data_IF_231518441857
#
_entry.id   IF_231518441857
#
_cell.length_a   1.000
_cell.length_b   1.000
_cell.length_c   1.000
_cell.angle_alpha   90.00
_cell.angle_beta   90.00
_cell.angle_gamma   90.00
#
_symmetry.space_group_name_H-M   'P 1'
#
loop_
_entity.id
_entity.type
_entity.pdbx_description
1 polymer ?
#
# COMPACT_ATOMS: atom_id res chain seq x y z
N UNK A 1 -2.31 -21.52 31.06
CA UNK A 1 -0.71 -21.30 29.88
C UNK A 1 -0.23 -20.39 30.69
N UNK A 2 1.21 -20.57 30.85
CA UNK A 2 2.17 -19.43 31.57
C UNK A 2 3.12 -19.27 30.15
N UNK A 3 2.96 -18.40 29.50
CA UNK A 3 3.64 -18.00 28.16
C UNK A 3 4.36 -16.59 28.54
N UNK A 4 5.63 -15.90 27.60
CA UNK A 4 6.31 -15.33 28.06
C UNK A 4 5.81 -14.05 28.07
N UNK A 5 3.93 -13.55 27.80
CA UNK A 5 3.83 -12.85 28.00
C UNK A 5 2.70 -12.73 29.38
N UNK A 6 2.67 -13.93 30.48
CA UNK A 6 2.47 -13.96 31.17
C UNK A 6 2.19 -12.77 32.40
N UNK A 7 1.23 -11.97 32.41
CA UNK A 7 0.88 -10.86 33.90
C UNK A 7 1.18 -9.34 33.13
N UNK A 8 1.66 -9.72 31.81
CA UNK A 8 1.47 -8.30 31.06
C UNK A 8 0.26 -8.31 30.29
N UNK A 9 -0.05 -6.62 30.75
CA UNK A 9 -1.34 -5.98 29.61
C UNK A 9 -0.35 -5.28 28.53
N UNK A 10 -1.14 -5.50 27.42
CA UNK A 10 -0.73 -4.67 26.15
C UNK A 10 -2.17 -4.04 25.39
N UNK A 11 -1.83 -2.94 25.11
CA UNK A 11 -2.83 -1.98 24.66
C UNK A 11 -2.61 -2.15 22.96
N UNK A 12 -3.15 -2.75 22.17
CA UNK A 12 -3.28 -3.06 20.56
C UNK A 12 -4.05 -1.69 20.06
N UNK A 13 -3.00 -0.83 18.85
CA UNK A 13 -3.80 0.69 18.76
C UNK A 13 -4.08 0.42 17.06
N UNK A 14 -4.11 -0.68 16.32
CA UNK A 14 -4.31 -0.65 15.13
C UNK A 14 -5.80 -0.48 14.70
N UNK A 15 -6.11 -0.63 13.55
CA UNK A 15 -7.50 -0.71 13.04
C UNK A 15 -7.74 -1.72 13.29
N UNK A 16 -9.21 -1.92 13.34
CA UNK A 16 -9.84 -2.98 14.08
C UNK A 16 -9.78 -4.27 13.09
N UNK A 17 -10.28 -4.46 11.22
CA UNK A 17 -9.67 -4.87 10.90
C UNK A 17 -8.45 -5.60 10.74
N UNK A 18 -7.54 -4.92 11.38
CA UNK A 18 -6.04 -5.43 11.53
C UNK A 18 -5.35 -6.05 12.38
N UNK A 19 -6.31 -5.47 13.37
CA UNK A 19 -5.59 -6.15 14.65
C UNK A 19 -5.76 -7.59 15.26
N UNK A 20 -6.60 -8.22 15.00
CA UNK A 20 -7.16 -9.82 14.79
C UNK A 20 -5.74 -10.30 15.09
N UNK A 21 -5.09 -10.56 13.95
CA UNK A 21 -3.87 -11.68 13.93
C UNK A 21 -3.15 -10.93 15.25
N UNK A 22 -2.71 -9.85 15.55
CA UNK A 22 -1.71 -10.04 16.33
C UNK A 22 -2.17 -10.01 17.83
N UNK A 23 -3.75 -9.43 17.89
CA UNK A 23 -4.60 -9.86 18.76
C UNK A 23 -4.25 -11.39 19.60
N UNK A 24 -4.76 -11.99 18.54
CA UNK A 24 -4.50 -13.46 18.99
C UNK A 24 -3.40 -14.37 19.30
N UNK A 25 -2.32 -13.74 18.32
CA UNK A 25 -0.72 -14.26 18.68
C UNK A 25 -0.28 -13.81 20.28
N UNK A 26 -0.84 -12.50 20.49
CA UNK A 26 -0.51 -11.72 21.98
C UNK A 26 -1.20 -12.72 22.85
N UNK A 27 -2.46 -13.09 22.92
CA UNK A 27 -2.99 -13.80 23.76
C UNK A 27 -2.57 -15.24 23.95
N UNK A 28 -2.07 -15.70 22.73
CA UNK A 28 -1.32 -17.32 22.68
C UNK A 28 -0.34 -17.06 23.38
N UNK A 29 0.62 -16.07 23.66
CA UNK A 29 1.61 -15.71 24.40
C UNK A 29 1.03 -15.87 25.95
N UNK A 30 0.10 -15.84 26.11
CA UNK A 30 -0.68 -15.59 27.75
C UNK A 30 -0.72 -13.86 27.87
N UNK A 31 -0.48 -13.10 26.96
CA UNK A 31 -1.01 -11.56 27.32
C UNK A 31 -2.11 -11.10 27.96
N UNK A 32 -2.46 -10.42 28.62
CA UNK A 32 -3.71 -9.70 28.72
C UNK A 32 -3.89 -8.63 27.33
N UNK A 33 -4.38 -8.81 26.79
CA UNK A 33 -4.87 -7.61 25.33
C UNK A 33 -6.42 -6.48 25.24
N UNK A 34 -5.68 -5.38 25.76
CA UNK A 34 -6.77 -4.02 25.70
C UNK A 34 -6.49 -3.89 24.00
N UNK A 35 -7.85 -4.10 23.28
CA UNK A 35 -8.17 -3.54 21.85
C UNK A 35 -8.41 -2.12 21.85
N UNK A 36 -7.47 -1.18 21.61
CA UNK A 36 -7.88 0.30 21.53
C UNK A 36 -7.60 1.06 20.06
N UNK A 37 -8.36 0.85 19.21
CA UNK A 37 -8.06 1.71 17.88
C UNK A 37 -8.15 2.77 17.78
N UNK A 38 -7.13 3.32 17.67
CA UNK A 38 -6.79 4.86 17.51
C UNK A 38 -6.84 5.56 16.08
N UNK A 39 -7.20 4.58 14.78
CA UNK A 39 -7.39 4.78 13.48
C UNK A 39 -8.16 4.10 13.17
N UNK A 40 -8.49 4.35 12.01
CA UNK A 40 -10.12 3.62 10.84
C UNK A 40 -9.70 3.73 9.60
N UNK A 41 -9.12 2.87 9.20
CA UNK A 41 -9.03 3.21 7.44
C UNK A 41 -10.38 3.05 6.34
N UNK A 42 -10.47 3.94 5.87
CA UNK A 42 -11.84 5.00 5.43
C UNK A 42 -11.41 5.31 4.00
N UNK A 43 -12.81 4.98 2.79
CA UNK A 43 -11.96 5.78 1.53
C UNK A 43 -12.39 7.60 1.57
N UNK A 44 -11.34 7.37 0.78
CA UNK A 44 -10.75 9.08 0.09
C UNK A 44 -12.56 9.92 -0.25
N UNK A 45 -12.52 10.90 0.44
CA UNK A 45 -13.51 12.23 -0.40
C UNK A 45 -14.65 11.93 -1.37
N UNK A 46 -13.41 11.56 -2.15
CA UNK A 46 -14.27 11.43 -3.82
C UNK A 46 -14.88 9.54 -3.76
N UNK A 47 -14.77 9.47 -2.80
CA UNK A 47 -15.17 7.57 -2.83
C UNK A 47 -14.49 6.71 -3.34
N UNK A 48 -13.37 7.12 -3.75
CA UNK A 48 -12.31 6.32 -4.46
C UNK A 48 -12.41 6.28 -6.06
N UNK A 49 -12.99 7.55 -6.78
CA UNK A 49 -13.77 7.66 -7.84
C UNK A 49 -11.95 7.87 -8.84
N UNK A 50 -11.09 8.79 -8.39
CA UNK A 50 -9.74 8.97 -9.04
C UNK A 50 -8.87 7.71 -8.99
N UNK A 51 -9.07 6.55 -8.20
CA UNK A 51 -8.50 5.88 -8.25
C UNK A 51 -9.33 4.44 -9.13
N UNK A 52 -10.71 4.27 -9.32
CA UNK A 52 -10.65 3.90 -10.33
C UNK A 52 -10.41 4.43 -11.54
N UNK A 53 -10.62 5.70 -11.92
CA UNK A 53 -10.23 6.08 -13.23
C UNK A 53 -9.24 6.05 -13.47
N UNK A 54 -8.03 6.17 -12.74
CA UNK A 54 -6.60 5.93 -13.11
C UNK A 54 -6.49 4.24 -13.53
N UNK A 55 -7.17 3.63 -12.72
CA UNK A 55 -7.19 1.83 -13.00
C UNK A 55 -7.59 1.47 -14.68
N UNK A 56 -8.70 2.42 -14.83
CA UNK A 56 -9.13 2.27 -16.30
C UNK A 56 -8.44 2.80 -17.26
N UNK A 57 -7.50 4.06 -17.10
CA UNK A 57 -6.94 4.17 -18.01
C UNK A 57 -5.19 3.44 -17.45
N UNK A 58 -4.81 2.17 -16.55
CA UNK A 58 -4.10 1.82 -16.18
C UNK A 58 -2.73 1.05 -16.94
N UNK A 59 -3.19 1.02 -18.37
CA UNK A 59 -2.23 0.72 -19.24
C UNK A 59 -1.21 2.14 -19.92
N UNK A 60 -1.92 3.42 -19.30
CA UNK A 60 -1.50 4.35 -19.84
C UNK A 60 -0.04 4.76 -19.13
N UNK A 61 0.22 4.06 -17.90
CA UNK A 61 1.02 4.37 -16.73
C UNK A 61 1.97 2.91 -17.06
N UNK A 62 3.79 3.51 -16.94
CA UNK A 62 4.91 2.32 -16.96
C UNK A 62 4.98 2.20 -15.47
N UNK A 63 4.29 2.20 -14.25
CA UNK A 63 4.81 2.06 -13.09
C UNK A 63 3.49 2.44 -12.29
N UNK A 64 2.93 1.27 -11.48
CA UNK A 64 2.03 1.70 -10.46
C UNK A 64 2.71 1.61 -9.34
N UNK A 65 2.71 2.49 -8.22
CA UNK A 65 3.87 2.11 -6.99
C UNK A 65 2.92 2.39 -5.44
N UNK A 66 2.79 1.44 -5.01
CA UNK A 66 2.23 1.65 -3.35
C UNK A 66 3.02 1.69 -2.30
N UNK A 67 2.77 2.63 -1.25
CA UNK A 67 3.57 2.35 -0.20
C UNK A 67 2.73 1.98 1.32
N UNK A 68 2.03 1.42 1.04
CA UNK A 68 0.79 0.40 2.06
C UNK A 68 0.11 -0.89 1.79
N UNK A 69 0.58 -1.68 2.85
CA UNK A 69 -0.60 -2.62 2.42
C UNK A 69 -2.08 -2.29 2.06
N UNK A 70 -2.67 -1.01 2.49
CA UNK A 70 -3.87 -0.44 2.64
C UNK A 70 -3.97 -0.20 0.90
N UNK A 71 -3.05 0.67 0.90
CA UNK A 71 -2.95 1.72 -0.78
C UNK A 71 -2.45 0.16 -1.72
N UNK A 72 -1.85 -1.08 -1.69
CA UNK A 72 -1.89 -2.28 -2.46
C UNK A 72 -3.56 -3.06 -2.53
N UNK A 73 -4.19 -3.25 -1.21
CA UNK A 73 -5.80 -3.81 -1.39
C UNK A 73 -6.24 -2.82 -1.92
N UNK A 74 -6.14 -1.31 -2.15
CA UNK A 74 -7.44 -0.63 -2.75
C UNK A 74 -6.93 -0.69 -4.92
N UNK A 75 -5.77 -0.86 -4.61
CA UNK A 75 -5.35 -0.92 -5.87
C UNK A 75 -5.90 -2.61 -6.66
N UNK A 76 -5.86 -3.47 -6.42
CA UNK A 76 -6.11 -4.84 -6.24
C UNK A 76 -7.55 -4.51 -6.14
N UNK A 77 -8.46 -4.26 -5.42
CA UNK A 77 -9.90 -4.17 -5.27
C UNK A 77 -10.60 -3.52 -6.51
N UNK A 78 -9.74 -2.19 -7.08
CA UNK A 78 -9.96 -1.33 -8.14
C UNK A 78 -9.87 -2.36 -9.60
N UNK A 79 -8.79 -2.90 -9.40
CA UNK A 79 -8.33 -3.72 -10.66
C UNK A 79 -8.98 -5.05 -10.99
N UNK A 80 -9.79 -5.42 -9.71
CA UNK A 80 -10.30 -6.38 -9.93
C UNK A 80 -12.11 -5.96 -10.07
N UNK A 81 -12.62 -5.11 -9.55
CA UNK A 81 -13.88 -4.44 -9.70
C UNK A 81 -14.02 -4.06 -11.12
N UNK A 82 -13.38 -3.85 -12.09
CA UNK A 82 -12.92 -4.06 -13.24
C UNK A 82 -12.88 -4.63 -14.62
N UNK A 83 -12.91 -5.94 -13.49
CA UNK A 83 -12.15 -7.22 -15.14
C UNK A 83 -10.93 -6.81 -15.64
N UNK A 84 -10.48 -5.97 -15.01
CA UNK A 84 -8.69 -6.32 -16.00
C UNK A 84 -8.15 -7.20 -15.26
N UNK A 85 -7.93 -8.10 -16.05
CA UNK A 85 -6.74 -9.23 -16.31
C UNK A 85 -5.54 -8.95 -17.49
N UNK A 86 -3.87 -8.82 -16.42
CA UNK A 86 -3.05 -9.05 -17.09
C UNK A 86 -2.52 -10.36 -17.69
N UNK A 87 -2.55 -10.10 -19.21
CA UNK A 87 -1.80 -11.09 -19.87
C UNK A 87 -0.34 -10.72 -20.05
N UNK A 88 0.75 -11.75 -20.84
CA UNK A 88 1.65 -11.24 -21.04
C UNK A 88 1.79 -9.68 -21.75
N UNK A 89 2.44 -8.76 -21.26
CA UNK A 89 2.97 -7.49 -22.02
C UNK A 89 2.04 -6.21 -22.69
N UNK A 90 1.24 -5.96 -21.50
CA UNK A 90 0.73 -4.65 -21.18
C UNK A 90 -0.12 -4.03 -20.61
N UNK A 91 0.92 -4.23 -18.91
CA UNK A 91 0.51 -3.74 -17.83
C UNK A 91 1.80 -3.36 -17.48
N UNK A 92 0.88 -1.88 -16.23
CA UNK A 92 2.42 -1.12 -16.05
C UNK A 92 3.10 -2.35 -15.03
N UNK A 93 4.58 -2.04 -15.05
CA UNK A 93 5.49 -2.28 -13.90
C UNK A 93 4.81 -2.03 -12.65
N UNK A 94 4.16 -2.98 -11.44
CA UNK A 94 4.49 -2.71 -9.86
C UNK A 94 6.03 -2.22 -9.00
N UNK A 95 5.73 -1.71 -7.98
CA UNK A 95 6.61 -1.24 -7.15
C UNK A 95 5.79 -1.38 -5.94
N UNK A 96 6.83 -1.99 -4.99
CA UNK A 96 6.10 -1.66 -3.21
C UNK A 96 6.84 -1.60 -2.76
N UNK A 97 6.70 -0.38 -1.44
CA UNK A 97 7.77 0.30 -0.83
C UNK A 97 8.57 -0.97 0.07
N UNK A 98 8.07 -1.88 0.45
CA UNK A 98 8.73 -3.21 0.90
C UNK A 98 7.63 -4.38 1.14
N UNK A 99 8.04 -5.50 1.62
CA UNK A 99 7.85 -7.00 1.59
C UNK A 99 6.12 -6.36 2.07
N UNK A 100 5.54 -6.52 3.41
CA UNK A 100 4.59 -6.27 3.42
C UNK A 100 3.60 -5.78 2.71
N UNK A 101 3.81 -4.90 1.99
CA UNK A 101 3.02 -3.96 1.00
C UNK A 101 2.93 -4.39 -0.51
N UNK A 102 4.03 -5.71 -0.49
CA UNK A 102 3.78 -6.21 -2.25
C UNK A 102 2.69 -7.16 -1.98
N UNK A 103 2.86 -7.77 -0.74
CA UNK A 103 1.97 -9.05 -0.42
C UNK A 103 0.53 -9.34 -1.06
N UNK A 104 -0.27 -7.75 -0.88
CA UNK A 104 -1.74 -7.99 -1.44
C UNK A 104 -1.67 -8.10 -2.99
N UNK A 105 -0.62 -7.35 -3.54
CA UNK A 105 -0.69 -7.38 -4.94
C UNK A 105 -0.13 -8.94 -5.60
N UNK A 106 0.88 -9.48 -5.00
CA UNK A 106 1.44 -11.02 -5.18
C UNK A 106 -0.02 -12.49 -4.90
N UNK A 107 -1.13 -11.76 -3.85
CA UNK A 107 -2.03 -12.74 -3.72
C UNK A 107 -2.70 -12.56 -4.72
N UNK A 108 -2.67 -11.63 -5.17
CA UNK A 108 -4.04 -11.12 -6.44
C UNK A 108 -3.30 -11.81 -7.85
N UNK A 109 -2.23 -12.35 -7.78
CA UNK A 109 -1.45 -12.64 -8.83
C UNK A 109 -0.94 -11.41 -9.76
N UNK A 110 -0.53 -10.33 -9.53
CA UNK A 110 0.26 -9.24 -9.95
C UNK A 110 1.46 -9.18 -9.74
N UNK A 111 2.29 -9.18 -10.75
CA UNK A 111 3.83 -9.11 -10.27
C UNK A 111 4.30 -7.62 -9.25
N UNK A 112 5.24 -7.85 -8.94
CA UNK A 112 6.03 -6.91 -8.24
C UNK A 112 7.43 -6.68 -8.83
N UNK A 113 7.88 -5.76 -9.23
CA UNK A 113 8.76 -5.90 -10.05
C UNK A 113 9.95 -4.87 -9.34
N UNK A 114 9.80 -4.30 -8.15
CA UNK A 114 10.61 -3.77 -7.69
C UNK A 114 10.00 -3.32 -6.17
N UNK A 115 10.48 -3.85 -4.89
CA UNK A 115 10.65 -4.03 -3.84
C UNK A 115 12.05 -3.64 -3.54
N UNK A 116 12.41 -2.27 -2.63
CA UNK A 116 13.50 -1.94 -2.13
C UNK A 116 14.19 -2.73 -1.09
N UNK A 117 15.35 -2.43 -0.77
CA UNK A 117 16.52 -3.06 0.25
C UNK A 117 15.58 -2.82 1.74
N UNK A 118 15.09 -1.67 1.87
CA UNK A 118 15.02 -0.99 3.32
C UNK A 118 13.53 -0.19 3.20
N UNK A 119 12.74 -0.78 3.42
CA UNK A 119 10.98 -0.19 3.80
C UNK A 119 10.91 1.10 3.83
N UNK A 120 11.48 1.94 2.82
CA UNK A 120 11.73 3.58 3.33
C UNK A 120 11.72 4.11 1.98
N UNK A 121 11.33 5.46 1.71
CA UNK A 121 11.13 5.66 0.09
C UNK A 121 12.10 6.72 -0.18
N UNK A 122 12.79 6.47 0.37
CA UNK A 122 14.95 6.93 -0.19
C UNK A 122 15.36 6.20 -0.85
N UNK A 123 15.02 4.84 -0.18
CA UNK A 123 15.74 3.45 -1.23
C UNK A 123 14.80 3.13 -1.96
N UNK A 124 13.55 2.90 -1.99
CA UNK A 124 12.80 2.58 -3.19
C UNK A 124 13.51 3.75 -4.49
N UNK A 125 13.01 5.17 -4.12
CA UNK A 125 13.80 6.00 -5.41
C UNK A 125 14.74 5.94 -5.85
N UNK A 126 16.20 5.64 -4.81
CA UNK A 126 17.48 5.04 -5.76
C UNK A 126 17.45 3.81 -6.15
N UNK A 127 16.52 2.78 -6.33
CA UNK A 127 16.76 1.86 -6.88
C UNK A 127 15.47 1.62 -8.16
N UNK A 128 14.73 3.48 -8.14
CA UNK A 128 13.80 3.61 -9.28
C UNK A 128 14.44 2.93 -10.59
N UNK A 129 14.21 3.07 -11.64
CA UNK A 129 14.51 3.61 -12.98
C UNK A 129 14.10 4.91 -13.21
N UNK A 130 15.05 5.75 -14.03
CA UNK A 130 15.38 6.44 -14.95
C UNK A 130 13.96 6.58 -15.99
N UNK A 131 13.15 7.49 -16.08
CA UNK A 131 11.98 7.21 -17.27
C UNK A 131 12.65 6.87 -18.82
N UNK A 132 12.08 6.75 -19.70
CA UNK A 132 11.79 7.37 -21.39
C UNK A 132 11.40 8.44 -21.38
N UNK A 133 10.83 9.12 -22.65
CA UNK A 133 10.24 10.36 -22.89
C UNK A 133 8.79 9.83 -22.83
N UNK A 134 8.20 10.84 -21.70
CA UNK A 134 6.82 11.07 -21.29
C UNK A 134 6.40 9.81 -20.50
N UNK A 135 7.61 9.18 -19.65
CA UNK A 135 7.01 8.31 -18.74
C UNK A 135 6.08 8.33 -17.90
N UNK A 136 5.63 7.74 -16.89
CA UNK A 136 4.46 7.99 -16.26
C UNK A 136 4.33 6.96 -15.19
N UNK A 137 4.08 7.38 -14.09
CA UNK A 137 3.59 6.86 -12.72
C UNK A 137 2.47 7.25 -11.61
N UNK A 138 1.63 6.14 -11.85
CA UNK A 138 0.43 6.26 -10.64
C UNK A 138 0.99 5.77 -9.44
N UNK A 139 1.31 6.90 -8.52
CA UNK A 139 1.19 6.40 -6.99
C UNK A 139 0.01 6.82 -5.84
N UNK A 140 -0.57 5.43 -5.62
CA UNK A 140 -1.26 5.32 -4.76
C UNK A 140 -0.91 4.91 -3.44
N UNK A 141 -1.57 6.48 -2.93
CA UNK A 141 -1.22 6.20 -1.44
C UNK A 141 -2.17 6.75 -0.30
N UNK A 142 -2.02 6.65 1.06
CA UNK A 142 -3.06 7.83 1.97
C UNK A 142 -2.55 9.35 1.54
N UNK A 143 -4.31 9.61 2.06
CA UNK A 143 -4.19 11.17 1.95
C UNK A 143 -3.01 11.72 2.47
N UNK A 144 -2.86 11.75 4.09
CA UNK A 144 -1.68 12.10 4.72
C UNK A 144 -0.66 11.41 4.51
N UNK A 145 0.66 11.87 3.57
CA UNK A 145 1.73 10.64 3.04
C UNK A 145 3.05 12.41 2.85
N UNK A 146 4.02 11.76 3.35
CA UNK A 146 5.03 12.33 3.08
C UNK A 146 5.61 12.81 1.29
N UNK A 147 5.57 13.83 0.91
CA UNK A 147 6.22 14.06 -0.36
C UNK A 147 7.17 13.99 -0.68
N UNK A 148 8.23 12.92 -0.31
CA UNK A 148 9.38 12.65 -0.49
C UNK A 148 9.23 11.62 -1.43
N UNK A 149 8.36 10.55 -2.02
CA UNK A 149 8.01 9.94 -2.76
C UNK A 149 7.98 10.21 -4.51
N UNK A 150 6.91 11.43 -4.68
CA UNK A 150 6.13 12.00 -5.67
C UNK A 150 7.36 13.11 -6.18
N UNK A 151 8.03 13.65 -4.84
CA UNK A 151 8.74 15.02 -5.30
C UNK A 151 10.16 13.93 -6.26
N UNK A 152 10.62 12.91 -5.37
CA UNK A 152 11.93 12.39 -5.81
C UNK A 152 11.85 11.90 -7.50
N UNK A 153 10.80 11.11 -7.93
CA UNK A 153 9.93 10.36 -8.68
C UNK A 153 10.15 11.57 -9.99
N UNK A 154 9.34 12.56 -9.82
CA UNK A 154 9.32 13.79 -10.68
C UNK A 154 11.02 14.26 -10.88
N UNK A 155 12.05 14.97 -9.83
CA UNK A 155 12.83 15.10 -9.62
C UNK A 155 14.00 14.23 -10.73
N UNK A 156 13.61 13.08 -10.74
CA UNK A 156 14.36 11.92 -11.87
C UNK A 156 13.80 11.69 -13.15
N UNK A 157 12.85 12.44 -13.42
CA UNK A 157 12.06 13.00 -14.41
C UNK A 157 10.43 12.50 -14.46
N UNK A 158 10.12 11.54 -13.56
CA UNK A 158 8.66 10.68 -14.01
C UNK A 158 8.00 11.89 -13.87
N UNK A 159 6.57 11.21 -14.66
CA UNK A 159 5.17 12.48 -14.76
C UNK A 159 4.85 11.44 -13.55
N UNK A 160 4.10 12.22 -12.76
CA UNK A 160 3.80 11.75 -11.14
C UNK A 160 1.90 11.92 -11.12
N UNK A 161 1.61 11.14 -10.94
CA UNK A 161 0.37 11.08 -11.01
C UNK A 161 -0.26 10.22 -9.49
N UNK A 162 -0.62 11.13 -8.44
CA UNK A 162 -0.64 10.94 -6.67
C UNK A 162 -1.52 10.45 -6.56
N UNK A 163 -2.76 9.48 -6.11
CA UNK A 163 -4.35 9.32 -6.17
C UNK A 163 -4.12 8.71 -5.01
N UNK A 164 -5.04 9.38 -3.97
CA UNK A 164 -5.48 8.96 -2.98
C UNK A 164 -6.35 7.94 -2.60
N UNK A 165 -5.85 6.79 -2.13
CA UNK A 165 -6.05 5.45 -2.52
C UNK A 165 -6.85 4.82 -0.55
N UNK A 166 -6.73 5.69 0.36
CA UNK A 166 -7.30 6.04 1.53
C UNK A 166 -7.16 6.84 2.39
N UNK A 167 -7.92 6.89 3.05
CA UNK A 167 -7.91 8.20 4.23
C UNK A 167 -7.34 6.88 5.37
N UNK A 168 -6.67 8.24 6.73
CA UNK A 168 -6.41 7.54 8.02
C UNK A 168 -7.51 8.37 8.94
N UNK A 169 -8.65 7.67 9.76
CA UNK A 169 -9.02 8.78 10.46
C UNK A 169 -9.54 8.31 12.12
N UNK A 170 -9.71 9.06 12.44
CA UNK A 170 -10.16 8.42 14.49
C UNK A 170 -10.97 7.42 14.13
N UNK A 171 -11.51 6.66 14.88
CA UNK A 171 -12.26 5.39 14.89
C UNK A 171 -13.51 6.09 15.29
#
# INVERSE_FOLDING_TARGET
>A
MSGPLSGITLVVTRAIDQAAILVAALVEQGAVVVEMPVIAIVDPVDGGAALEEAVRDLGSYDWVVVTSSNGACRIVEAISSQGLTFGDGDHPRFAAIGPMTAEPLLEAGLPVDLVPNKAVAEALLDEFPVPGPGGRVLLARAEIARSVLPDGLRSIGWKVDVVTAYRTMAP
#
